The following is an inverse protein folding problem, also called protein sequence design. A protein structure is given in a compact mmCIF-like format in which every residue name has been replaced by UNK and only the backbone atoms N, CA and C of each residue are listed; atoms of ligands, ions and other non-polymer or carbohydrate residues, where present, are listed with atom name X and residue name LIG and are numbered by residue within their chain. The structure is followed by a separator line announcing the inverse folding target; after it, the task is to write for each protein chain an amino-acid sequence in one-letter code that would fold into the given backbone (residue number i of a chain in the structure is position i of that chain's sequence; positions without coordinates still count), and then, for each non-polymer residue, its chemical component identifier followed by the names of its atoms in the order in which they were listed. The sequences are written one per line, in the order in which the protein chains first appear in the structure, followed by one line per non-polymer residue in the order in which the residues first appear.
data_IF_035594434382
#
_entry.id   IF_035594434382
#
_cell.length_a   1.000
_cell.length_b   1.000
_cell.length_c   1.000
_cell.angle_alpha   90.00
_cell.angle_beta   90.00
_cell.angle_gamma   90.00
#
_symmetry.space_group_name_H-M   'P 1'
#
loop_
_entity.id
_entity.type
_entity.pdbx_description
1 polymer ?
#
# COMPACT_ATOMS: atom_id res chain seq x y z
N UNK A 1 -7.61 24.34 -15.91
CA UNK A 1 -6.89 23.31 -14.54
C UNK A 1 -7.26 22.95 -13.39
N UNK A 2 -7.36 21.41 -13.22
CA UNK A 2 -7.44 21.73 -11.69
C UNK A 2 -6.44 21.05 -10.27
N UNK A 3 -6.61 21.74 -8.93
CA UNK A 3 -5.22 21.62 -8.37
C UNK A 3 -5.48 21.50 -7.32
N UNK A 4 -5.57 20.40 -6.34
CA UNK A 4 -5.60 20.10 -4.90
C UNK A 4 -4.43 19.50 -4.61
N UNK A 5 -4.08 19.35 -3.00
CA UNK A 5 -3.25 18.17 -2.29
C UNK A 5 -3.83 17.49 -1.66
N UNK A 6 -3.32 16.41 -1.21
CA UNK A 6 -2.96 14.94 -0.42
C UNK A 6 -1.85 14.56 0.58
N UNK A 7 -2.79 14.66 1.39
CA UNK A 7 -1.50 13.51 2.27
C UNK A 7 -1.43 12.90 2.76
N UNK A 8 -0.66 11.48 2.01
CA UNK A 8 -0.63 10.35 2.54
C UNK A 8 0.93 9.63 3.21
N UNK A 9 0.27 9.71 4.33
CA UNK A 9 0.80 9.07 5.63
C UNK A 9 1.73 10.41 6.29
N UNK A 10 3.15 10.68 5.99
CA UNK A 10 3.93 11.94 6.29
C UNK A 10 4.43 12.79 5.27
N UNK A 11 3.57 12.43 3.93
CA UNK A 11 3.94 12.74 2.46
C UNK A 11 3.25 13.48 2.06
N UNK A 12 3.30 14.80 1.46
CA UNK A 12 2.37 15.49 1.08
C UNK A 12 2.56 15.73 -0.74
N UNK A 13 1.29 15.50 -1.07
CA UNK A 13 1.34 14.80 -2.50
C UNK A 13 0.27 15.98 -3.04
N UNK A 14 1.04 16.83 -4.28
CA UNK A 14 0.46 18.28 -4.94
C UNK A 14 0.17 17.63 -6.40
N UNK A 15 -1.24 17.51 -6.52
CA UNK A 15 -1.97 16.86 -7.70
C UNK A 15 -2.66 17.65 -8.68
N UNK A 16 -1.85 18.07 -9.96
CA UNK A 16 -2.51 18.47 -10.85
C UNK A 16 -2.69 17.56 -12.39
N UNK A 17 -3.67 18.34 -13.14
CA UNK A 17 -4.57 17.78 -14.33
C UNK A 17 -5.40 18.34 -14.91
N UNK A 18 -6.12 18.56 -15.97
CA UNK A 18 -6.96 19.11 -16.70
C UNK A 18 -8.41 18.05 -16.33
N UNK A 19 -8.99 19.34 -15.93
CA UNK A 19 -10.83 18.80 -15.30
C UNK A 19 -11.33 17.67 -16.09
N UNK A 20 -11.82 16.46 -15.69
CA UNK A 20 -11.84 15.49 -16.48
C UNK A 20 -12.82 14.88 -14.96
N UNK A 21 -13.47 13.60 -15.44
CA UNK A 21 -14.17 12.86 -14.27
C UNK A 21 -13.07 12.03 -13.86
N UNK A 22 -12.46 11.97 -13.86
CA UNK A 22 -10.90 11.01 -13.49
C UNK A 22 -10.70 11.67 -12.19
N UNK A 23 -10.77 12.50 -12.46
CA UNK A 23 -9.80 13.30 -11.20
C UNK A 23 -10.72 14.31 -10.36
N UNK A 24 -12.13 14.29 -10.50
CA UNK A 24 -13.41 14.83 -9.97
C UNK A 24 -13.49 13.45 -8.69
N UNK A 25 -13.16 12.30 -9.47
CA UNK A 25 -13.43 11.14 -8.45
C UNK A 25 -12.11 10.63 -8.04
N UNK A 26 -11.35 10.82 -8.40
CA UNK A 26 -10.04 10.56 -7.27
C UNK A 26 -10.11 11.70 -6.23
N UNK A 27 -10.49 12.96 -6.30
CA UNK A 27 -11.11 14.14 -5.12
C UNK A 27 -11.73 13.31 -4.19
N UNK A 28 -12.66 12.88 -4.76
CA UNK A 28 -13.77 12.19 -3.58
C UNK A 28 -13.61 10.70 -2.77
N UNK A 29 -13.09 10.38 -3.86
CA UNK A 29 -12.04 8.67 -2.93
C UNK A 29 -10.96 9.55 -2.07
N UNK A 30 -10.45 10.55 -2.04
CA UNK A 30 -9.10 10.95 -1.23
C UNK A 30 -9.48 11.92 -0.28
N UNK A 31 -11.02 12.02 0.02
CA UNK A 31 -11.70 13.51 0.13
C UNK A 31 -11.03 13.26 1.95
N UNK A 32 -11.09 12.26 2.33
CA UNK A 32 -9.92 12.32 3.91
C UNK A 32 -8.87 12.71 4.11
N UNK A 33 -8.12 12.31 2.86
CA UNK A 33 -6.57 12.69 3.09
C UNK A 33 -6.53 13.95 2.52
N UNK A 34 -7.57 14.85 1.74
CA UNK A 34 -6.72 16.21 1.30
C UNK A 34 -6.75 17.22 2.21
N UNK A 35 -5.71 17.83 1.94
CA UNK A 35 -4.48 18.53 2.72
C UNK A 35 -4.54 20.30 2.65
N UNK A 36 -5.12 20.93 3.19
CA UNK A 36 -4.78 22.25 3.11
C UNK A 36 -3.90 22.87 3.46
N UNK A 37 -2.67 22.63 4.17
CA UNK A 37 -1.74 23.45 5.09
C UNK A 37 -0.86 23.80 3.82
N UNK A 38 -0.02 24.76 4.32
CA UNK A 38 0.92 25.41 3.57
C UNK A 38 2.44 24.66 4.22
N UNK A 39 2.97 24.08 3.37
CA UNK A 39 3.93 22.96 3.45
C UNK A 39 4.75 22.72 2.51
N UNK A 40 6.15 21.90 2.82
CA UNK A 40 6.86 21.57 1.46
C UNK A 40 5.91 20.46 0.95
N UNK A 41 6.35 20.37 -0.73
CA UNK A 41 5.84 19.17 -1.72
C UNK A 41 6.56 18.13 -2.01
N UNK A 42 6.52 16.95 -1.28
CA UNK A 42 7.14 15.68 -1.20
C UNK A 42 7.45 15.12 -2.96
N UNK A 43 6.03 14.80 -3.64
CA UNK A 43 5.51 14.57 -5.16
C UNK A 43 4.82 15.69 -5.35
N UNK A 44 5.35 16.20 -7.01
CA UNK A 44 4.30 16.51 -7.74
C UNK A 44 4.16 15.73 -8.22
N UNK A 45 2.77 15.66 -8.85
CA UNK A 45 1.94 14.21 -9.38
C UNK A 45 0.86 15.25 -10.48
N UNK A 46 0.79 15.00 -12.00
CA UNK A 46 0.12 15.42 -13.05
C UNK A 46 -0.85 14.63 -13.48
N UNK A 47 -1.50 14.38 -13.36
CA UNK A 47 -3.00 13.31 -13.91
C UNK A 47 -3.41 13.27 -15.38
N UNK A 48 -3.24 13.09 -16.37
CA UNK A 48 -4.08 12.94 -17.61
C UNK A 48 -4.76 11.95 -17.64
N UNK A 49 -6.20 12.21 -18.34
CA UNK A 49 -6.92 10.44 -19.02
C UNK A 49 -6.84 10.52 -20.43
N UNK A 50 -7.71 9.16 -21.10
CA UNK A 50 -7.67 9.21 -22.13
C UNK A 50 -6.64 8.43 -22.74
N UNK A 51 -5.60 7.20 -21.45
CA UNK A 51 -5.07 6.59 -22.37
C UNK A 51 -5.12 5.43 -22.54
N UNK A 52 -4.15 4.57 -23.19
CA UNK A 52 -3.99 3.29 -23.44
C UNK A 52 -5.32 2.55 -24.01
N UNK A 53 -5.59 1.16 -23.48
CA UNK A 53 -6.71 0.46 -23.68
C UNK A 53 -7.26 0.06 -22.66
N UNK A 54 -8.48 -0.58 -22.16
CA UNK A 54 -9.06 -1.25 -20.97
C UNK A 54 -8.25 -1.95 -20.13
N UNK A 55 -8.79 -2.28 -19.39
CA UNK A 55 -7.50 -3.23 -18.40
C UNK A 55 -7.51 -4.81 -19.10
N UNK A 56 -6.02 -5.32 -19.32
CA UNK A 56 -5.97 -6.98 -20.45
C UNK A 56 -5.44 -7.72 -19.11
N UNK A 57 -4.37 -7.58 -18.28
CA UNK A 57 -3.88 -8.29 -17.48
C UNK A 57 -2.77 -7.69 -16.95
N UNK A 58 -1.45 -7.74 -16.20
CA UNK A 58 -0.90 -7.11 -14.99
C UNK A 58 0.23 -7.17 -15.43
N UNK A 59 0.82 -7.32 -16.63
CA UNK A 59 2.38 -7.16 -17.10
C UNK A 59 2.39 -5.62 -17.79
N UNK A 60 3.37 -5.03 -16.70
CA UNK A 60 3.91 -4.01 -16.46
C UNK A 60 5.70 -3.96 -17.40
N UNK A 61 5.47 -3.04 -18.05
CA UNK A 61 6.93 -2.84 -19.03
C UNK A 61 7.32 -1.77 -18.06
N UNK A 62 8.81 -1.87 -18.24
CA UNK A 62 9.82 -1.14 -16.99
C UNK A 62 10.75 -0.32 -18.33
N UNK A 63 10.46 0.86 -18.52
CA UNK A 63 11.77 1.61 -19.07
C UNK A 63 12.46 2.62 -18.04
N UNK A 64 13.87 2.93 -18.06
CA UNK A 64 14.28 3.54 -17.56
C UNK A 64 15.60 4.31 -18.41
N UNK A 65 15.71 5.61 -18.25
CA UNK A 65 16.82 6.44 -18.51
C UNK A 65 17.17 7.33 -17.42
N UNK A 66 18.13 8.06 -17.97
CA UNK A 66 19.05 9.19 -16.74
C UNK A 66 17.96 10.11 -16.85
N UNK A 67 17.00 10.37 -17.21
CA UNK A 67 16.37 11.71 -16.29
C UNK A 67 15.20 10.99 -15.75
N UNK A 68 14.38 9.84 -16.45
CA UNK A 68 13.05 9.22 -15.83
C UNK A 68 13.00 8.00 -15.97
N UNK A 69 11.97 7.11 -15.34
CA UNK A 69 11.89 5.56 -15.32
C UNK A 69 9.88 5.77 -15.47
N UNK A 70 9.88 4.82 -16.33
CA UNK A 70 9.04 4.84 -17.17
C UNK A 70 7.96 2.94 -16.25
N UNK A 71 7.05 3.42 -15.92
CA UNK A 71 6.20 2.03 -15.65
C UNK A 71 4.95 2.03 -16.94
N UNK A 72 4.41 1.13 -17.65
CA UNK A 72 3.88 1.05 -18.98
C UNK A 72 3.05 -0.05 -18.48
N UNK A 73 1.67 -0.23 -17.96
CA UNK A 73 0.43 -1.22 -18.50
C UNK A 73 -0.18 -0.92 -19.71
N UNK A 74 -1.33 -1.81 -20.02
CA UNK A 74 -2.45 -1.53 -21.11
C UNK A 74 -2.74 -0.02 -21.30
N UNK A 75 -3.43 -0.04 -19.94
CA UNK A 75 -4.25 1.03 -19.44
C UNK A 75 -3.72 2.18 -18.24
N UNK A 76 -2.56 1.80 -18.02
CA UNK A 76 -1.89 3.52 -17.85
C UNK A 76 -0.55 3.32 -18.24
N UNK A 77 -0.05 4.69 -17.76
CA UNK A 77 1.39 4.82 -17.75
C UNK A 77 1.98 5.86 -16.88
N UNK A 78 2.60 5.30 -16.04
CA UNK A 78 3.72 6.28 -15.02
C UNK A 78 5.02 6.78 -15.56
N UNK A 79 5.07 7.95 -15.82
CA UNK A 79 6.50 9.02 -16.12
C UNK A 79 6.55 9.70 -14.63
N UNK A 80 8.61 9.30 -13.95
CA UNK A 80 8.51 9.62 -12.63
C UNK A 80 9.88 9.95 -12.83
N UNK A 81 10.43 11.54 -12.70
CA UNK A 81 11.82 11.20 -12.78
C UNK A 81 12.81 10.99 -11.49
N UNK A 82 14.38 10.24 -11.70
CA UNK A 82 15.11 9.74 -10.90
C UNK A 82 15.00 10.04 -9.86
N UNK A 83 14.33 11.39 -9.00
CA UNK A 83 14.35 11.96 -8.01
C UNK A 83 13.09 12.02 -6.99
N UNK A 84 12.25 11.15 -7.85
CA UNK A 84 10.88 11.02 -7.33
C UNK A 84 10.31 11.73 -6.82
N UNK A 85 10.56 13.59 -7.21
CA UNK A 85 10.08 14.64 -7.09
C UNK A 85 8.98 14.81 -7.67
N UNK A 86 8.74 14.77 -9.24
CA UNK A 86 7.53 14.81 -10.11
C UNK A 86 7.45 13.59 -10.49
N UNK A 87 6.04 13.15 -11.17
CA UNK A 87 5.57 12.11 -11.67
C UNK A 87 4.02 12.78 -12.44
N UNK A 88 4.05 12.31 -13.73
CA UNK A 88 3.12 12.05 -14.82
C UNK A 88 2.33 10.59 -14.25
N UNK A 89 0.90 10.76 -14.52
CA UNK A 89 0.26 9.02 -14.47
C UNK A 89 -0.78 9.84 -15.70
N UNK A 90 -0.86 9.04 -16.63
CA UNK A 90 -1.45 8.67 -17.73
C UNK A 90 -2.66 7.53 -17.38
N UNK A 91 -3.58 7.85 -17.48
CA UNK A 91 -4.71 6.50 -17.10
C UNK A 91 -5.87 6.09 -18.51
N UNK A 92 -6.38 5.12 -18.35
CA UNK A 92 -7.59 4.74 -19.19
C UNK A 92 -9.00 4.95 -18.38
N UNK A 93 -8.84 4.63 -17.09
CA UNK A 93 -10.35 4.65 -16.36
C UNK A 93 -9.64 4.83 -14.52
N UNK A 94 -10.71 4.76 -13.62
CA UNK A 94 -10.51 4.83 -12.49
C UNK A 94 -9.62 3.65 -11.54
N UNK A 95 -10.01 2.49 -12.16
CA UNK A 95 -9.51 1.33 -11.68
C UNK A 95 -7.72 1.30 -12.56
N UNK A 96 -7.50 2.06 -13.40
CA UNK A 96 -5.95 1.67 -14.20
C UNK A 96 -5.20 3.09 -13.43
N UNK A 97 -6.15 4.81 -13.06
CA UNK A 97 -5.35 4.95 -12.15
C UNK A 97 -4.71 5.09 -10.52
N UNK A 98 -6.30 3.99 -10.21
CA UNK A 98 -5.77 3.30 -8.66
C UNK A 98 -4.54 2.79 -8.54
N UNK A 99 -4.30 1.65 -9.72
CA UNK A 99 -3.29 1.12 -9.65
C UNK A 99 -2.34 1.85 -9.90
N UNK A 100 -2.60 3.18 -11.05
CA UNK A 100 -1.13 4.01 -11.11
C UNK A 100 -0.37 4.14 -10.02
N UNK A 101 -1.40 4.84 -8.98
CA UNK A 101 -1.18 5.45 -8.24
C UNK A 101 -0.54 4.59 -6.78
N UNK A 102 -1.40 3.71 -6.28
CA UNK A 102 -0.59 2.79 -5.58
C UNK A 102 0.65 2.12 -5.98
N UNK A 103 1.25 2.15 -7.34
CA UNK A 103 2.30 1.73 -7.61
C UNK A 103 3.50 3.05 -7.37
N UNK A 104 2.89 3.96 -8.12
CA UNK A 104 4.24 5.19 -7.89
C UNK A 104 3.96 5.86 -6.23
N UNK A 105 3.35 5.52 -5.45
CA UNK A 105 3.75 5.72 -4.34
C UNK A 105 4.51 4.92 -3.55
N UNK A 106 4.31 3.34 -3.66
CA UNK A 106 4.94 2.30 -3.52
C UNK A 106 6.60 2.38 -3.59
N UNK A 107 7.02 2.79 -5.55
CA UNK A 107 8.25 3.61 -5.67
C UNK A 107 8.50 4.30 -4.96
N UNK A 108 7.78 5.24 -4.87
CA UNK A 108 8.28 6.74 -4.48
C UNK A 108 8.88 6.62 -2.63
N UNK A 109 8.19 6.00 -2.01
CA UNK A 109 8.42 5.61 -0.32
C UNK A 109 9.40 4.47 -0.15
N UNK A 110 9.54 3.49 -1.43
CA UNK A 110 10.85 2.53 -1.48
C UNK A 110 12.36 3.41 -1.89
N UNK A 111 12.01 4.55 -2.89
CA UNK A 111 13.14 5.50 -3.35
C UNK A 111 13.47 5.84 -2.20
N UNK A 112 12.82 6.43 -0.82
CA UNK A 112 13.28 7.28 0.53
C UNK A 112 13.84 6.19 1.16
N UNK A 113 13.82 5.09 0.90
CA UNK A 113 13.66 3.62 2.20
C UNK A 113 12.86 4.28 3.53
N UNK A 114 11.81 5.00 2.93
CA UNK A 114 10.97 5.32 4.30
C UNK A 114 10.05 3.84 4.73
N UNK A 115 9.66 3.31 3.85
CA UNK A 115 8.63 1.98 4.33
C UNK A 115 8.53 1.21 3.29
N UNK A 116 7.38 0.18 3.32
CA UNK A 116 6.60 -0.69 2.25
C UNK A 116 5.16 -0.22 2.12
N UNK A 117 4.62 -0.72 1.12
CA UNK A 117 3.61 -0.96 0.26
C UNK A 117 3.09 -2.26 0.63
N UNK A 118 2.62 -2.98 1.88
CA UNK A 118 2.14 -4.43 1.57
C UNK A 118 0.73 -5.09 1.11
N UNK A 119 0.56 -5.81 0.31
CA UNK A 119 -0.66 -6.39 0.01
C UNK A 119 -1.30 -7.08 0.71
N UNK A 120 -2.59 -6.32 1.85
CA UNK A 120 -2.80 -6.87 3.06
C UNK A 120 -3.75 -5.78 3.43
N UNK A 121 -4.88 -6.29 4.44
CA UNK A 121 -5.85 -5.59 5.13
C UNK A 121 -5.07 -5.57 6.60
N UNK A 122 -5.67 -4.46 7.69
CA UNK A 122 -4.97 -4.21 8.74
C UNK A 122 -6.28 -3.35 9.49
N UNK A 123 -5.85 -3.96 10.54
CA UNK A 123 -7.27 -4.12 11.62
C UNK A 123 -6.51 -3.76 13.28
N UNK A 124 -6.67 -2.57 13.54
CA UNK A 124 -6.54 -1.93 14.73
C UNK A 124 -6.69 -2.94 16.06
N UNK A 125 -6.35 -3.61 17.13
CA UNK A 125 -6.66 -3.77 18.29
C UNK A 125 -5.53 -3.90 19.47
N UNK A 126 -6.47 -3.22 20.63
CA UNK A 126 -5.94 -3.37 21.95
C UNK A 126 -4.35 -1.81 21.21
N UNK A 127 -5.12 -1.14 20.88
CA UNK A 127 -4.27 0.05 20.04
C UNK A 127 -3.05 -0.02 19.51
N UNK A 128 -2.65 -1.50 18.99
CA UNK A 128 -1.70 -1.97 17.79
C UNK A 128 -2.34 -2.47 16.80
N UNK A 129 -1.55 -2.57 15.24
CA UNK A 129 -1.94 -2.49 13.90
C UNK A 129 -1.41 -4.14 13.88
N UNK A 130 -3.04 -4.82 13.39
CA UNK A 130 -2.30 -6.04 12.98
C UNK A 130 -2.59 -6.22 11.33
N UNK A 131 -1.19 -7.25 10.80
CA UNK A 131 -1.51 -6.84 8.95
C UNK A 131 -2.10 -8.47 8.86
N UNK A 132 -3.18 -8.81 8.07
CA UNK A 132 -3.59 -9.70 7.58
C UNK A 132 -2.84 -9.49 6.21
N UNK A 133 -1.92 -10.49 5.75
CA UNK A 133 -1.39 -10.78 4.32
C UNK A 133 -1.73 -12.20 3.98
N UNK A 134 -1.72 -12.45 2.32
CA UNK A 134 -1.59 -13.47 1.77
C UNK A 134 -1.76 -13.38 -0.05
N UNK A 135 -1.82 -14.79 -0.47
CA UNK A 135 -2.15 -14.47 -1.64
C UNK A 135 -3.32 -14.30 -2.26
N UNK A 136 -3.20 -13.76 -3.35
CA UNK A 136 -5.08 -13.48 -3.93
C UNK A 136 -5.81 -14.11 -3.60
N UNK A 137 -6.85 -14.24 -2.65
CA UNK A 137 -8.07 -15.37 -2.18
C UNK A 137 -7.74 -15.97 -1.45
N UNK A 138 -6.33 -15.30 -0.49
CA UNK A 138 -6.51 -15.56 0.96
C UNK A 138 -7.44 -15.86 2.29
N UNK A 139 -8.02 -14.53 1.91
CA UNK A 139 -8.67 -14.15 2.72
C UNK A 139 -9.16 -12.55 3.55
N UNK A 140 -7.78 -11.93 3.00
CA UNK A 140 -7.46 -10.87 3.33
C UNK A 140 -8.89 -10.00 3.45
N UNK A 141 -9.76 -9.95 2.54
CA UNK A 141 -10.77 -8.89 3.00
C UNK A 141 -11.47 -9.44 4.03
N UNK A 142 -11.89 -10.65 3.88
CA UNK A 142 -12.87 -11.73 4.91
C UNK A 142 -12.33 -11.32 6.43
N UNK A 143 -10.98 -11.82 6.61
CA UNK A 143 -10.70 -11.44 7.64
C UNK A 143 -10.75 -9.95 8.45
N UNK A 144 -10.57 -9.10 7.35
CA UNK A 144 -11.24 -7.87 7.65
C UNK A 144 -12.53 -7.43 8.01
N UNK A 145 -13.32 -8.05 7.15
CA UNK A 145 -14.59 -8.03 7.70
C UNK A 145 -15.32 -8.69 8.96
N UNK A 146 -14.23 -9.86 9.35
CA UNK A 146 -14.88 -10.77 10.35
C UNK A 146 -14.46 -9.96 11.73
N UNK A 147 -13.44 -8.85 11.29
CA UNK A 147 -12.64 -8.31 12.71
C UNK A 147 -13.82 -7.13 13.32
N UNK A 148 -14.99 -6.97 12.53
CA UNK A 148 -15.46 -6.02 13.55
C UNK A 148 -16.08 -6.42 14.61
N UNK A 149 -16.37 -5.31 15.52
CA UNK A 149 -16.02 -3.93 15.18
C UNK A 149 -15.15 -3.28 15.04
N UNK A 150 -13.68 -4.04 15.07
CA UNK A 150 -12.72 -3.15 15.68
C UNK A 150 -11.99 -2.41 14.36
N UNK A 151 -11.49 -1.18 14.43
CA UNK A 151 -11.08 -0.26 13.55
C UNK A 151 -10.27 -0.76 12.92
N UNK A 152 -10.17 -0.26 11.68
CA UNK A 152 -9.59 -0.91 9.68
C UNK A 152 -8.87 0.05 9.43
N UNK A 153 -7.65 0.38 9.33
CA UNK A 153 -6.70 1.30 8.57
C UNK A 153 -6.20 0.70 7.27
N UNK A 154 -6.57 -0.66 6.70
CA UNK A 154 -6.46 -0.85 5.10
C UNK A 154 -7.28 -1.82 5.25
N UNK A 155 -7.83 -2.24 3.75
CA UNK A 155 -8.34 -3.42 3.12
C UNK A 155 -7.56 -4.33 2.08
N UNK A 156 -6.67 -3.45 1.43
CA UNK A 156 -6.37 -4.08 0.45
C UNK A 156 -4.50 -3.52 0.19
N UNK A 157 -4.33 -2.52 0.57
CA UNK A 157 -2.29 -1.95 0.83
C UNK A 157 -2.14 -1.29 2.01
N UNK A 158 -1.26 -1.83 2.99
CA UNK A 158 -1.08 -1.50 4.03
C UNK A 158 -0.13 -0.38 3.60
N UNK A 159 0.00 0.63 4.23
CA UNK A 159 1.30 1.32 4.63
C UNK A 159 2.08 1.38 5.67
N UNK A 160 3.13 0.78 5.39
CA UNK A 160 4.02 0.57 6.61
C UNK A 160 5.38 1.57 6.00
N UNK A 161 5.75 2.71 7.32
CA UNK A 161 6.83 2.89 7.77
C UNK A 161 7.68 1.98 8.72
N UNK A 162 9.04 1.92 8.07
CA UNK A 162 9.85 0.90 8.53
C UNK A 162 11.10 2.37 9.29
N UNK A 163 11.19 2.61 10.17
CA UNK A 163 12.18 3.03 11.12
C UNK A 163 13.12 2.70 12.21
N UNK A 164 14.19 3.09 12.28
CA UNK A 164 15.50 1.94 13.53
C UNK A 164 14.78 1.23 14.70
N UNK A 165 13.93 1.82 15.30
CA UNK A 165 13.30 1.05 16.80
C UNK A 165 11.90 1.29 16.52
N UNK A 166 11.29 1.73 15.29
CA UNK A 166 9.71 2.01 15.58
C UNK A 166 8.99 1.20 14.11
N UNK A 167 8.31 0.57 14.26
CA UNK A 167 7.36 0.01 12.84
C UNK A 167 6.26 0.65 12.94
N UNK A 168 5.67 1.58 12.23
CA UNK A 168 4.59 2.15 12.10
C UNK A 168 3.20 2.16 10.84
N UNK A 169 2.07 1.80 11.11
CA UNK A 169 1.35 1.67 9.89
C UNK A 169 -0.09 2.99 10.02
N UNK A 170 -0.24 3.25 8.71
CA UNK A 170 -0.95 4.68 8.40
C UNK A 170 -2.54 3.83 7.88
N UNK A 171 -3.32 4.85 7.82
CA UNK A 171 -4.54 4.58 7.16
C UNK A 171 -4.43 4.52 5.87
N UNK A 172 -4.74 3.91 4.90
CA UNK A 172 -4.35 3.49 3.32
C UNK A 172 -5.64 4.56 2.58
N UNK A 173 -5.03 5.14 1.36
CA UNK A 173 -6.09 5.53 0.67
C UNK A 173 -6.09 4.32 -0.21
N UNK A 174 -5.44 3.53 -0.17
CA UNK A 174 -5.57 2.65 -1.25
C UNK A 174 -6.48 1.18 -1.45
N UNK A 175 -7.82 2.20 -1.17
CA UNK A 175 -8.80 1.10 -0.60
C UNK A 175 -9.65 -0.01 -1.64
N UNK A 176 -10.04 -1.38 -1.03
CA UNK A 176 -10.97 -1.80 -2.07
C UNK A 176 -12.67 -1.60 -2.21
N UNK A 177 -12.91 -1.79 -1.16
CA UNK A 177 -14.27 -1.92 -0.48
C UNK A 177 -14.77 -1.59 0.79
N UNK A 178 -13.72 -1.22 1.61
CA UNK A 178 -14.21 -1.01 3.29
C UNK A 178 -13.44 0.46 3.60
N UNK A 179 -14.70 1.43 4.20
CA UNK A 179 -13.68 2.89 4.69
C UNK A 179 -13.17 2.82 5.66
N UNK A 180 -12.26 3.46 6.06
CA UNK A 180 -12.11 4.12 7.53
C UNK A 180 -12.80 4.05 8.48
N UNK A 181 -12.37 3.51 9.66
CA UNK A 181 -12.95 3.75 11.17
C UNK A 181 -12.24 4.56 11.88
N UNK A 182 -11.23 5.23 11.59
CA UNK A 182 -10.49 6.11 12.55
C UNK A 182 -9.89 7.05 11.89
N UNK A 183 -9.40 7.90 12.67
CA UNK A 183 -8.50 9.36 11.74
C UNK A 183 -7.19 9.40 11.80
N UNK A 184 -6.26 10.26 11.34
CA UNK A 184 -5.16 9.83 10.68
C UNK A 184 -4.31 9.54 11.65
N UNK A 185 -4.13 9.20 12.89
CA UNK A 185 -3.03 8.55 13.54
C UNK A 185 -1.91 7.45 12.94
N UNK A 186 -0.66 7.77 13.15
CA UNK A 186 -0.04 6.60 12.63
C UNK A 186 -0.33 5.31 13.87
N UNK A 187 -0.67 4.09 13.84
CA UNK A 187 -0.30 3.48 14.82
C UNK A 187 1.08 2.14 14.83
N UNK A 188 1.40 1.42 16.46
CA UNK A 188 2.28 0.78 16.02
C UNK A 188 1.93 -0.64 15.32
N UNK A 189 3.21 -1.35 15.10
CA UNK A 189 2.72 -2.52 14.49
C UNK A 189 2.83 -3.38 15.34
N UNK A 190 2.06 -4.45 15.55
CA UNK A 190 1.81 -5.69 16.62
C UNK A 190 2.52 -6.81 16.04
N UNK A 191 1.74 -7.50 14.98
CA UNK A 191 1.77 -8.63 14.03
C UNK A 191 1.57 -8.07 12.98
N UNK A 192 2.26 -9.21 11.86
CA UNK A 192 1.95 -9.53 10.55
C UNK A 192 1.31 -11.14 10.45
N UNK A 193 0.10 -11.55 10.62
CA UNK A 193 -0.65 -12.63 10.32
C UNK A 193 -0.25 -12.76 8.79
N UNK A 194 0.07 -14.23 7.92
CA UNK A 194 0.20 -14.77 7.07
C UNK A 194 -1.14 -15.49 6.89
N UNK A 195 -2.33 -15.15 5.96
CA UNK A 195 -3.37 -15.78 6.08
C UNK A 195 -3.57 -17.58 5.59
N UNK A 196 -3.28 -18.18 5.90
CA UNK A 196 -4.09 -19.77 5.68
C UNK A 196 -5.42 -19.97 5.74
N UNK A 197 -6.14 -20.24 5.11
CA UNK A 197 -7.45 -20.59 4.82
C UNK A 197 -7.71 -22.46 5.74
N UNK A 198 -8.50 -22.67 6.98
CA UNK A 198 -8.58 -23.67 7.65
C UNK A 198 -10.12 -23.92 8.30
N UNK A 199 -10.11 -25.34 9.07
CA UNK A 199 -10.95 -25.67 9.37
C UNK A 199 -11.07 -25.87 10.99
N UNK A 200 -9.56 -24.86 11.06
CA UNK A 200 -9.57 -24.63 13.18
C UNK A 200 -8.41 -23.66 12.85
N UNK A 201 -7.83 -22.49 13.85
CA UNK A 201 -7.82 -22.01 13.81
C UNK A 201 -6.35 -22.13 14.75
N UNK A 202 -4.97 -21.93 14.53
CA UNK A 202 -3.66 -22.53 14.76
C UNK A 202 -3.44 -21.14 14.58
N UNK A 203 -1.96 -20.73 15.15
CA UNK A 203 -0.89 -19.67 15.03
C UNK A 203 0.29 -20.12 15.40
N UNK A 204 1.15 -20.21 13.98
CA UNK A 204 2.01 -20.70 13.77
C UNK A 204 3.53 -19.72 13.62
N UNK A 205 4.13 -19.58 14.53
CA UNK A 205 5.28 -18.59 14.52
C UNK A 205 6.35 -18.85 13.67
N UNK A 206 6.58 -17.94 12.44
CA UNK A 206 7.98 -17.80 11.86
C UNK A 206 9.09 -17.27 12.48
N UNK A 207 10.52 -18.34 11.41
CA UNK A 207 11.79 -17.74 11.68
C UNK A 207 11.63 -16.65 11.05
N UNK A 208 12.16 -15.22 11.15
CA UNK A 208 12.42 -14.16 10.60
C UNK A 208 13.10 -13.91 9.18
N UNK A 209 13.93 -15.79 8.61
CA UNK A 209 14.09 -15.94 7.35
C UNK A 209 12.93 -16.32 6.70
N UNK A 210 12.22 -16.83 7.33
CA UNK A 210 10.66 -17.00 6.42
C UNK A 210 10.17 -16.17 6.33
N UNK A 211 9.96 -15.44 7.13
CA UNK A 211 9.00 -13.93 7.36
C UNK A 211 9.42 -13.46 5.97
N UNK A 212 10.65 -13.35 5.93
CA UNK A 212 11.33 -12.12 4.81
C UNK A 212 10.35 -13.17 3.42
N UNK A 213 10.64 -14.39 3.45
CA UNK A 213 10.86 -15.16 1.97
C UNK A 213 9.31 -14.94 1.71
N UNK A 214 8.43 -14.97 2.90
CA UNK A 214 6.81 -14.98 2.46
C UNK A 214 6.47 -13.68 2.51
N UNK A 215 7.34 -12.51 2.86
CA UNK A 215 7.13 -11.37 3.01
C UNK A 215 6.96 -10.56 1.33
N UNK A 216 7.90 -11.34 0.62
CA UNK A 216 8.82 -10.49 -0.27
C UNK A 216 7.61 -10.40 -1.57
N UNK A 217 6.96 -11.18 -2.01
CA UNK A 217 5.66 -11.18 -2.82
C UNK A 217 4.94 -10.20 -2.61
N UNK A 218 4.23 -9.91 -1.58
CA UNK A 218 3.20 -9.18 -0.82
C UNK A 218 3.26 -7.90 -0.64
N UNK A 219 4.74 -7.80 -1.09
CA UNK A 219 4.83 -5.75 -1.24
C UNK A 219 4.56 -5.44 -2.85
N UNK A 220 3.86 -4.62 -2.37
CA UNK A 220 3.45 -4.19 -4.06
C UNK A 220 4.43 -3.56 -4.71
N UNK A 221 5.16 -4.43 -5.24
CA UNK A 221 6.46 -3.76 -6.13
C UNK A 221 6.98 -3.99 -7.30
N UNK A 222 7.30 -3.33 -8.67
CA UNK A 222 7.80 -4.30 -9.29
C UNK A 222 9.45 -4.07 -9.91
N UNK A 223 9.95 -4.96 -8.74
CA UNK A 223 11.22 -4.83 -8.98
C UNK A 223 11.86 -4.94 -10.30
N UNK A 224 12.77 -3.97 -10.74
CA UNK A 224 13.41 -3.60 -11.84
C UNK A 224 14.88 -3.40 -12.04
N UNK A 225 15.40 -3.11 -10.27
CA UNK A 225 17.08 -3.23 -11.01
C UNK A 225 17.39 -3.64 -9.26
N UNK A 226 18.33 -4.80 -9.34
CA UNK A 226 18.85 -5.05 -8.42
C UNK A 226 19.00 -4.50 -6.78
N UNK A 227 19.15 -3.05 -6.75
CA UNK A 227 19.16 -2.19 -5.73
C UNK A 227 17.91 -1.73 -5.44
N UNK A 228 16.99 -1.59 -5.89
CA UNK A 228 15.44 -2.15 -5.60
C UNK A 228 15.61 -3.15 -4.73
N UNK A 229 15.93 -4.56 -5.46
CA UNK A 229 15.40 -5.68 -4.64
C UNK A 229 16.33 -5.58 -3.17
N UNK A 230 17.40 -5.04 -3.55
CA UNK A 230 18.16 -4.90 -1.96
C UNK A 230 17.45 -3.40 -1.11
N UNK A 231 17.43 -3.04 -1.62
CA UNK A 231 16.02 -1.98 -0.35
C UNK A 231 14.94 -2.64 0.14
N UNK A 232 14.57 -3.62 -0.95
CA UNK A 232 13.13 -3.97 -0.12
C UNK A 232 13.49 -5.34 0.84
N UNK A 233 14.71 -5.81 0.58
CA UNK A 233 15.09 -6.88 1.76
C UNK A 233 15.90 -6.17 2.81
N UNK A 234 16.36 -4.94 2.39
CA UNK A 234 16.71 -4.52 3.63
C UNK A 234 15.70 -4.32 4.37
N UNK A 235 14.58 -3.33 3.85
CA UNK A 235 13.38 -3.01 4.83
C UNK A 235 12.56 -3.65 5.31
N UNK A 236 12.61 -5.26 4.55
CA UNK A 236 12.02 -6.62 5.35
C UNK A 236 12.24 -6.78 6.40
N UNK A 237 14.22 -6.87 6.37
CA UNK A 237 14.86 -7.39 7.84
C UNK A 237 14.32 -6.64 8.87
N UNK A 238 14.67 -5.12 8.68
CA UNK A 238 14.57 -4.51 9.03
C UNK A 238 13.12 -4.76 10.23
N UNK A 239 12.07 -5.05 9.43
CA UNK A 239 10.32 -5.12 9.64
C UNK A 239 10.38 -6.31 10.68
N UNK A 240 11.15 -7.28 10.09
CA UNK A 240 10.81 -9.11 11.01
C UNK A 240 11.94 -8.68 11.91
N UNK A 241 12.86 -7.68 12.32
CA UNK A 241 13.45 -7.74 13.61
C UNK A 241 13.00 -7.64 14.55
N UNK A 242 12.04 -6.45 13.80
CA UNK A 242 11.21 -5.67 15.46
C UNK A 242 9.44 -6.59 15.25
N UNK A 243 9.33 -6.82 14.67
CA UNK A 243 8.04 -7.65 14.22
C UNK A 243 7.70 -9.05 14.00
N UNK A 244 7.32 -9.47 15.02
CA UNK A 244 6.55 -10.97 15.01
C UNK A 244 5.75 -11.19 13.64
N UNK A 245 6.28 -12.55 12.87
CA UNK A 245 5.28 -12.97 11.98
C UNK A 245 5.07 -14.00 11.87
N UNK A 246 3.78 -14.65 11.60
CA UNK A 246 3.02 -15.25 11.99
C UNK A 246 2.40 -16.38 10.90
N UNK A 247 1.88 -17.53 10.14
CA UNK A 247 1.23 -18.44 9.82
C UNK A 247 -0.24 -18.37 10.83
N UNK A 248 -0.97 -17.33 10.22
CA UNK A 248 -2.19 -18.00 10.70
C UNK A 248 -3.61 -18.51 10.41
N UNK A 249 -3.55 -20.14 10.34
CA UNK A 249 -4.78 -20.61 9.94
C UNK A 249 -5.99 -20.42 10.31
N UNK A 250 -7.36 -19.98 9.99
CA UNK A 250 -8.33 -19.73 10.34
C UNK A 250 -9.44 -20.18 9.85
N UNK A 251 -10.43 -20.41 10.55
CA UNK A 251 -11.92 -20.71 10.20
C UNK A 251 -12.51 -19.18 9.54
N UNK A 252 -13.67 -19.55 9.19
CA UNK A 252 -14.23 -18.38 8.89
C UNK A 252 -15.57 -18.11 9.36
N UNK A 253 -14.76 -17.53 10.85
CA UNK A 253 -15.50 -16.43 12.06
C UNK A 253 -14.15 -15.71 12.61
N UNK A 254 -15.10 -15.35 13.59
CA UNK A 254 -14.13 -13.92 13.91
C UNK A 254 -13.38 -14.92 15.42
N UNK A 255 -13.14 -15.75 15.47
CA UNK A 255 -12.53 -16.63 16.92
C UNK A 255 -11.03 -16.70 16.82
N UNK A 256 -10.72 -16.67 15.07
CA UNK A 256 -9.03 -16.42 15.38
C UNK A 256 -9.00 -15.03 16.19
N UNK A 257 -9.63 -13.90 16.87
CA UNK A 257 -9.15 -13.34 17.69
C UNK A 257 -9.01 -13.56 19.06
N UNK A 258 -8.94 -14.77 19.37
CA UNK A 258 -8.41 -15.26 20.16
C UNK A 258 -7.52 -15.92 20.74
N UNK A 259 -6.89 -16.27 19.21
CA UNK A 259 -5.50 -16.40 19.12
C UNK A 259 -4.25 -15.21 19.40
N UNK A 260 -5.03 -14.07 19.07
CA UNK A 260 -4.13 -12.47 18.77
C UNK A 260 -4.22 -11.99 20.22
N UNK A 261 -5.56 -11.69 20.72
CA UNK A 261 -5.68 -10.87 22.05
C UNK A 261 -5.08 -11.26 23.21
#
# INVERSE_FOLDING_TARGET
MERFQIKIADHVIKINGKRSELLGVLRDKYRAFLYDEVGDIDLFLNIEGGYGSPFTNNNVKIYSDNWKTMYQRADYLIEVEQDYKTAKISAHDELALKHALMNLYSSFILHYNWGLLIHSSCVIENGKAHIFAGNSGAGKSTAAKLSKPRDLLADEATIVKVDEDKISVYDSPFRSELESTKEEVPCQLGYIHLLNQSLTNERISLTKAQAIMELTDKVFYWCHTPEEAKRIFQLLTKLVETIPVDNLHFQKNNTFWELIS
#
